data_IF_242602679836
#
_entry.id   IF_242602679836
#
_cell.length_a   1.000
_cell.length_b   1.000
_cell.length_c   1.000
_cell.angle_alpha   90.00
_cell.angle_beta   90.00
_cell.angle_gamma   90.00
#
_symmetry.space_group_name_H-M   'P 1'
#
loop_
_entity.id
_entity.type
_entity.pdbx_description
1 polymer ?
#
# COMPACT_ATOMS: atom_id res chain seq x y z
N UNK A 1 -14.69 -8.97 22.81
CA UNK A 1 -14.94 -10.10 21.39
C UNK A 1 -13.98 -11.27 22.05
N UNK A 2 -14.46 -12.54 21.49
CA UNK A 2 -13.54 -12.92 21.58
C UNK A 2 -12.97 -14.11 20.30
N UNK A 3 -11.53 -14.44 20.46
CA UNK A 3 -10.72 -14.76 19.08
C UNK A 3 -11.68 -15.25 17.70
N UNK A 4 -12.40 -16.26 18.23
CA UNK A 4 -13.72 -17.14 17.29
C UNK A 4 -14.21 -15.63 16.93
N UNK A 5 -14.54 -14.68 16.98
CA UNK A 5 -15.92 -13.67 16.18
C UNK A 5 -14.95 -13.29 15.50
N UNK A 6 -13.48 -12.90 15.27
CA UNK A 6 -12.47 -12.07 15.03
C UNK A 6 -12.05 -12.69 13.50
N UNK A 7 -12.16 -14.20 13.90
CA UNK A 7 -11.86 -14.87 12.46
C UNK A 7 -12.79 -14.85 11.61
N UNK A 8 -13.68 -14.92 12.58
CA UNK A 8 -15.25 -14.74 11.36
C UNK A 8 -15.61 -13.32 10.95
N UNK A 9 -14.88 -12.51 11.47
CA UNK A 9 -14.77 -11.04 10.72
C UNK A 9 -13.70 -11.18 9.38
N UNK A 10 -12.89 -11.74 9.85
CA UNK A 10 -12.08 -11.71 8.99
C UNK A 10 -12.12 -12.17 7.67
N UNK A 11 -12.89 -13.62 7.39
CA UNK A 11 -13.20 -14.29 6.95
C UNK A 11 -14.41 -13.94 5.89
N UNK A 12 -15.34 -13.26 6.56
CA UNK A 12 -16.32 -12.43 6.38
C UNK A 12 -15.60 -11.21 5.44
N UNK A 13 -14.70 -10.23 6.39
CA UNK A 13 -14.10 -9.06 4.78
C UNK A 13 -13.64 -9.82 3.71
N UNK A 14 -12.52 -10.78 3.79
CA UNK A 14 -11.73 -11.32 2.32
C UNK A 14 -12.59 -12.02 1.94
N UNK A 15 -14.05 -12.28 1.45
CA UNK A 15 -14.81 -12.66 0.65
C UNK A 15 -16.43 -12.10 0.67
N UNK A 16 -16.27 -10.76 1.39
CA UNK A 16 -17.53 -10.10 1.00
C UNK A 16 -17.28 -8.52 -0.03
N UNK A 17 -17.45 -9.24 -1.40
CA UNK A 17 -17.11 -7.97 -2.91
C UNK A 17 -18.53 -7.04 -2.68
N UNK A 18 -18.63 -7.16 -1.76
CA UNK A 18 -20.03 -5.79 -1.48
C UNK A 18 -19.88 -4.81 -0.71
N UNK A 19 -18.89 -5.10 0.32
CA UNK A 19 -19.07 -4.19 1.24
C UNK A 19 -18.15 -2.73 1.16
N UNK A 20 -18.96 -1.70 1.39
CA UNK A 20 -18.31 -0.67 0.90
C UNK A 20 -17.58 0.20 2.34
N UNK A 21 -18.51 -0.05 3.15
CA UNK A 21 -18.40 0.52 4.87
C UNK A 21 -18.52 -0.43 5.44
N UNK A 22 -17.33 -0.04 6.42
CA UNK A 22 -17.59 -1.19 8.27
C UNK A 22 -17.29 -0.19 9.26
N UNK A 23 -18.07 -0.73 10.37
CA UNK A 23 -18.05 -0.08 11.61
C UNK A 23 -18.41 -0.77 12.72
N UNK A 24 -16.49 -0.44 13.28
CA UNK A 24 -16.52 -1.16 14.52
C UNK A 24 -15.85 -0.15 15.74
N UNK A 25 -16.53 0.47 15.76
CA UNK A 25 -15.98 1.68 16.82
C UNK A 25 -15.91 1.03 18.25
N UNK A 26 -15.17 1.21 18.77
CA UNK A 26 -15.49 0.82 20.53
C UNK A 26 -16.11 -0.68 20.85
N UNK A 27 -15.20 -1.76 20.29
CA UNK A 27 -15.66 -3.11 20.28
C UNK A 27 -14.12 -3.72 21.06
N UNK A 28 -13.49 -3.15 21.33
CA UNK A 28 -12.18 -3.76 22.40
C UNK A 28 -11.22 -4.73 21.39
N UNK A 29 -11.54 -4.39 20.11
CA UNK A 29 -10.02 -5.44 19.28
C UNK A 29 -9.11 -5.07 19.58
N UNK A 30 -7.94 -5.92 19.73
CA UNK A 30 -6.63 -5.73 20.38
C UNK A 30 -5.68 -6.34 18.94
N UNK A 31 -4.73 -5.87 19.30
CA UNK A 31 -3.60 -6.35 18.07
C UNK A 31 -3.26 -7.35 17.50
N UNK A 32 -3.59 -8.71 17.91
CA UNK A 32 -4.20 -10.28 17.55
C UNK A 32 -5.32 -10.00 16.48
N UNK A 33 -6.83 -8.98 16.86
CA UNK A 33 -7.91 -8.84 16.06
C UNK A 33 -7.19 -8.12 14.79
N UNK A 34 -6.52 -6.98 14.77
CA UNK A 34 -5.74 -6.19 13.99
C UNK A 34 -4.73 -7.03 12.68
N UNK A 35 -3.97 -7.97 13.40
CA UNK A 35 -2.85 -8.58 12.18
C UNK A 35 -4.20 -9.78 11.21
N UNK A 36 -5.22 -9.98 12.28
CA UNK A 36 -5.96 -11.00 11.42
C UNK A 36 -7.26 -9.83 10.12
N UNK A 37 -7.71 -9.20 10.51
CA UNK A 37 -8.19 -7.73 9.79
C UNK A 37 -7.29 -7.65 8.60
N UNK A 38 -5.76 -7.18 8.79
CA UNK A 38 -4.56 -6.57 8.07
C UNK A 38 -4.51 -7.81 7.19
N UNK A 39 -4.72 -9.37 7.09
CA UNK A 39 -4.60 -10.45 6.01
C UNK A 39 -5.78 -10.60 5.63
N UNK A 40 -6.76 -9.84 5.91
CA UNK A 40 -7.99 -10.05 5.14
C UNK A 40 -8.04 -9.11 3.94
N UNK A 41 -7.94 -7.85 4.84
CA UNK A 41 -8.10 -6.52 3.83
C UNK A 41 -6.91 -6.79 2.82
N UNK A 42 -5.65 -7.46 3.03
CA UNK A 42 -4.75 -7.51 1.82
C UNK A 42 -5.87 -8.64 0.47
N UNK A 43 -6.54 -9.09 1.02
CA UNK A 43 -7.68 -9.97 -0.01
C UNK A 43 -8.94 -8.94 -0.42
N UNK A 44 -9.29 -8.14 0.30
CA UNK A 44 -10.51 -7.81 -0.14
C UNK A 44 -10.59 -6.50 -1.04
N UNK A 45 -10.65 -6.22 -2.10
CA UNK A 45 -10.81 -4.85 -2.74
C UNK A 45 -11.63 -3.74 -3.14
N UNK A 46 -12.57 -4.16 -2.60
CA UNK A 46 -14.27 -3.45 -2.41
C UNK A 46 -14.17 -2.59 -1.41
N UNK A 47 -13.91 -2.85 -0.08
CA UNK A 47 -14.10 -2.13 1.00
C UNK A 47 -13.38 -0.10 0.93
N UNK A 48 -14.11 0.47 0.27
CA UNK A 48 -13.56 1.80 0.67
C UNK A 48 -13.33 2.52 2.38
N UNK A 49 -14.21 2.28 3.01
CA UNK A 49 -14.00 2.70 4.33
C UNK A 49 -14.27 1.61 5.65
N UNK A 50 -13.13 2.04 6.78
CA UNK A 50 -13.70 1.14 8.06
C UNK A 50 -12.84 1.88 8.84
N UNK A 51 -13.94 1.82 9.78
CA UNK A 51 -13.81 2.67 11.57
C UNK A 51 -13.81 1.67 12.51
N UNK A 52 -12.63 2.02 12.73
CA UNK A 52 -12.04 0.85 13.81
C UNK A 52 -11.84 1.77 15.42
N UNK A 53 -11.84 3.09 15.28
CA UNK A 53 -11.86 4.13 16.14
C UNK A 53 -11.90 3.98 17.69
N UNK A 54 -11.55 3.64 19.04
CA UNK A 54 -12.05 3.70 20.07
C UNK A 54 -11.72 2.16 20.45
N UNK A 55 -10.83 1.32 19.72
CA UNK A 55 -10.33 -0.13 20.28
C UNK A 55 -9.10 -0.26 20.62
N UNK A 56 -8.78 -1.44 20.98
CA UNK A 56 -7.45 -1.04 22.30
C UNK A 56 -6.00 -1.68 21.26
N UNK A 57 -5.86 -1.07 19.99
CA UNK A 57 -4.85 -1.29 19.55
C UNK A 57 -3.63 -0.43 20.15
N UNK A 58 -2.15 -1.47 20.06
CA UNK A 58 -1.42 -0.46 20.08
C UNK A 58 -0.44 -0.17 18.62
N UNK A 59 0.74 0.05 18.81
CA UNK A 59 2.01 0.73 17.77
C UNK A 59 1.97 -0.85 16.49
N UNK A 60 1.78 -2.09 17.23
CA UNK A 60 1.89 -3.43 16.44
C UNK A 60 0.66 -3.35 16.08
N UNK A 61 -0.04 -3.32 16.49
CA UNK A 61 -1.89 -3.30 15.36
C UNK A 61 -2.15 -2.25 15.20
N UNK A 62 -1.81 -1.48 15.22
CA UNK A 62 -1.36 -0.25 13.60
C UNK A 62 -0.59 -0.66 12.70
N UNK A 63 0.74 -0.40 12.75
CA UNK A 63 1.68 -1.13 11.90
C UNK A 63 1.21 -2.15 11.02
N UNK A 64 0.48 -3.13 11.56
CA UNK A 64 0.16 -4.33 10.95
C UNK A 64 -1.29 -3.81 9.74
N UNK A 65 -1.74 -3.32 10.39
CA UNK A 65 -3.38 -2.36 9.55
C UNK A 65 -2.47 -1.12 8.25
N UNK A 66 -1.27 -0.85 8.68
CA UNK A 66 -0.73 -0.09 8.05
C UNK A 66 -0.03 -1.18 6.52
N UNK A 67 0.63 -1.56 7.17
CA UNK A 67 1.70 -2.78 5.61
C UNK A 67 0.22 -3.67 5.19
N UNK A 68 -0.78 -3.49 5.70
CA UNK A 68 -1.86 -4.55 4.85
C UNK A 68 -2.41 -2.86 4.00
N UNK A 69 -2.34 -1.75 3.98
CA UNK A 69 -2.68 -0.63 2.91
C UNK A 69 -1.65 -0.29 2.29
N UNK A 70 -0.12 -0.46 3.06
CA UNK A 70 0.66 0.36 2.33
C UNK A 70 1.76 -0.53 2.56
N UNK A 71 2.48 -1.35 2.12
CA UNK A 71 3.37 -2.14 2.47
C UNK A 71 4.96 -1.42 1.43
N UNK A 72 5.65 -0.79 2.09
CA UNK A 72 6.82 -0.19 1.37
C UNK A 72 7.80 -0.89 1.28
N UNK A 73 7.86 -2.35 1.61
CA UNK A 73 9.44 -3.24 1.66
C UNK A 73 9.65 -3.38 0.35
N UNK A 74 8.89 -3.65 -0.74
CA UNK A 74 9.44 -3.74 -1.90
C UNK A 74 7.92 -3.06 -2.83
N UNK A 75 8.99 -2.92 -4.24
CA UNK A 75 7.37 -2.62 -5.60
C UNK A 75 6.60 -3.54 -5.84
N UNK A 76 6.51 -5.00 -5.20
CA UNK A 76 6.07 -6.22 -5.34
C UNK A 76 4.78 -5.77 -4.03
N UNK A 77 5.41 -6.02 -3.00
CA UNK A 77 4.52 -5.44 -1.49
C UNK A 77 3.54 -4.12 -2.05
N UNK A 78 4.03 -3.16 -2.47
CA UNK A 78 3.25 -2.23 -2.75
C UNK A 78 2.51 -2.27 -3.38
N UNK A 79 2.51 -3.17 -4.60
CA UNK A 79 1.23 -3.63 -5.68
C UNK A 79 0.63 -3.91 -5.33
N UNK A 80 0.91 -5.14 -4.53
CA UNK A 80 -0.15 -6.28 -4.02
C UNK A 80 -0.63 -5.37 -2.61
N UNK A 81 -0.61 -4.71 -1.90
CA UNK A 81 -1.09 -3.53 -1.41
C UNK A 81 -2.26 -2.78 -2.26
N UNK A 82 -3.36 -3.57 -2.71
CA UNK A 82 -4.06 -2.97 -3.48
C UNK A 82 -5.42 -2.60 -3.06
N UNK A 83 -5.58 -1.54 -1.76
CA UNK A 83 -6.61 -0.96 -1.48
C UNK A 83 -6.63 0.45 -1.91
N UNK A 84 -8.07 0.73 -2.27
CA UNK A 84 -8.79 2.21 -1.83
C UNK A 84 -9.26 2.87 -0.38
N UNK A 85 -9.40 1.44 0.45
CA UNK A 85 -10.06 1.82 1.85
C UNK A 85 -9.63 2.60 2.48
N UNK A 86 -9.76 3.03 3.20
CA UNK A 86 -9.39 4.15 4.31
C UNK A 86 -9.45 3.48 5.31
N UNK A 87 -8.72 3.22 6.36
CA UNK A 87 -9.04 2.28 7.61
C UNK A 87 -8.93 3.71 9.09
N UNK A 88 -10.04 3.81 9.49
CA UNK A 88 -9.72 5.29 10.49
C UNK A 88 -9.72 4.39 11.93
N UNK A 89 -7.67 4.51 12.64
CA UNK A 89 -7.86 4.01 14.23
C UNK A 89 -7.26 5.20 15.12
N UNK A 90 -7.42 5.21 16.08
CA UNK A 90 -7.04 6.24 16.85
C UNK A 90 -5.57 6.80 16.84
N UNK A 91 -4.60 5.95 16.33
CA UNK A 91 -3.79 6.40 16.03
C UNK A 91 -3.54 7.37 15.09
N UNK A 92 -3.85 8.35 14.48
CA UNK A 92 -4.07 9.17 13.59
C UNK A 92 -3.28 9.95 12.91
N UNK A 93 -1.60 9.45 13.15
CA UNK A 93 -0.69 9.99 12.66
C UNK A 93 0.49 9.26 11.43
N UNK A 94 -0.12 7.64 12.10
CA UNK A 94 1.36 7.06 11.09
C UNK A 94 0.44 6.54 10.17
N UNK A 95 -0.98 5.97 9.71
CA UNK A 95 -1.14 4.98 8.94
C UNK A 95 -1.82 6.03 7.99
N UNK A 96 -2.63 7.36 8.00
CA UNK A 96 -3.44 8.09 7.15
C UNK A 96 -2.26 9.54 6.06
N UNK A 97 -0.91 9.50 7.06
CA UNK A 97 0.04 10.51 6.72
C UNK A 97 0.00 9.98 4.76
N UNK A 98 0.16 8.97 4.39
CA UNK A 98 -0.05 8.39 3.19
C UNK A 98 -1.29 8.77 2.05
N UNK A 99 -2.54 8.53 2.60
CA UNK A 99 -4.11 8.52 2.22
C UNK A 99 -4.44 10.15 2.74
N UNK A 100 -3.99 10.89 2.88
CA UNK A 100 -4.27 12.19 2.90
C UNK A 100 -4.63 13.44 2.15
N UNK A 101 -4.12 12.99 0.74
CA UNK A 101 -4.29 13.94 -0.60
C UNK A 101 -5.80 13.37 -1.20
N UNK A 102 -6.09 14.05 -1.19
CA UNK A 102 -7.52 14.44 -2.04
C UNK A 102 -7.35 14.02 -3.57
N UNK A 103 -7.81 12.94 -3.35
CA UNK A 103 -8.79 12.22 -3.91
C UNK A 103 -8.59 10.40 -4.12
N UNK A 104 -9.92 9.71 -3.58
CA UNK A 104 -10.10 8.63 -3.18
C UNK A 104 -10.35 7.86 -4.55
N UNK A 105 -9.32 7.69 -5.77
CA UNK A 105 -9.33 7.10 -6.78
C UNK A 105 -8.57 6.65 -7.40
N UNK A 106 -7.26 6.51 -7.19
CA UNK A 106 -5.60 6.36 -7.80
C UNK A 106 -4.48 5.68 -6.72
N UNK A 107 -4.83 5.00 -5.89
CA UNK A 107 -3.87 4.60 -4.88
C UNK A 107 -2.46 3.76 -5.03
N UNK A 108 -2.65 3.07 -6.12
CA UNK A 108 -1.79 1.96 -6.22
C UNK A 108 -0.28 2.63 -6.97
N UNK A 109 -0.59 3.06 -8.25
CA UNK A 109 0.13 3.81 -9.08
C UNK A 109 0.65 5.08 -7.84
N UNK A 110 0.07 6.03 -7.46
CA UNK A 110 0.36 6.70 -6.19
C UNK A 110 1.58 6.26 -5.43
N UNK A 111 1.15 4.96 -4.94
CA UNK A 111 2.10 4.66 -3.67
C UNK A 111 3.64 3.78 -4.74
N UNK A 112 3.11 3.39 -5.78
CA UNK A 112 4.63 3.19 -6.37
C UNK A 112 5.17 4.33 -6.63
N UNK A 113 4.83 5.32 -7.16
CA UNK A 113 5.59 6.70 -7.29
C UNK A 113 5.68 7.48 -6.25
N UNK A 114 5.30 7.17 -4.97
CA UNK A 114 5.65 8.16 -3.82
C UNK A 114 7.53 6.83 -3.33
N UNK A 115 7.03 5.90 -3.25
CA UNK A 115 8.30 5.10 -2.93
C UNK A 115 9.79 5.42 -3.78
N UNK A 116 9.39 5.22 -5.20
CA UNK A 116 9.80 5.62 -6.06
C UNK A 116 11.24 6.73 -6.55
N UNK A 117 10.02 8.29 -5.68
CA UNK A 117 10.09 9.32 -5.31
C UNK A 117 11.35 9.64 -4.26
N UNK A 118 10.89 8.93 -2.95
CA UNK A 118 11.63 9.23 -1.78
C UNK A 118 12.69 8.26 -1.97
N UNK A 119 13.02 7.18 -2.77
CA UNK A 119 14.32 6.18 -2.97
C UNK A 119 14.87 6.80 -3.91
N UNK A 120 14.59 8.10 -4.93
CA UNK A 120 15.48 9.01 -5.69
C UNK A 120 16.29 9.37 -4.83
N UNK A 121 15.37 10.54 -4.10
CA UNK A 121 16.16 11.40 -3.09
C UNK A 121 17.71 10.82 -2.52
N UNK A 122 17.49 9.51 -2.30
CA UNK A 122 18.67 8.55 -1.71
C UNK A 122 19.28 7.73 -2.64
N UNK A 123 19.23 8.06 -3.93
CA UNK A 123 19.58 7.33 -5.16
C UNK A 123 19.53 5.40 -5.16
N UNK A 124 18.89 5.48 -4.45
CA UNK A 124 18.47 3.91 -3.93
C UNK A 124 17.97 2.68 -4.69
N UNK A 125 17.08 3.74 -5.20
CA UNK A 125 15.83 2.31 -6.01
C UNK A 125 16.81 1.48 -7.23
N UNK A 126 17.93 1.88 -7.12
CA UNK A 126 18.69 0.18 -8.55
C UNK A 126 18.72 -0.49 -7.42
N UNK A 127 18.53 -0.98 -6.09
CA UNK A 127 19.28 -1.88 -5.14
C UNK A 127 18.11 -2.51 -5.08
N UNK A 128 16.44 -1.90 -5.18
CA UNK A 128 15.08 -2.75 -4.67
C UNK A 128 14.60 -3.19 -6.64
N UNK A 129 15.45 -2.67 -7.06
CA UNK A 129 15.14 -3.67 -8.87
C UNK A 129 14.69 -4.65 -9.06
N UNK A 130 16.26 -5.85 -7.95
CA UNK A 130 16.53 -7.08 -8.37
C UNK A 130 15.42 -7.85 -8.57
N UNK A 131 13.98 -7.96 -7.76
CA UNK A 131 13.21 -9.18 -7.55
C UNK A 131 11.51 -8.50 -8.08
N UNK A 132 11.71 -7.55 -9.00
CA UNK A 132 10.36 -6.82 -9.50
C UNK A 132 9.90 -7.86 -10.98
N UNK A 133 8.69 -7.88 -10.69
CA UNK A 133 7.82 -8.52 -11.86
C UNK A 133 7.64 -7.81 -13.24
N UNK A 134 8.33 -8.44 -14.34
CA UNK A 134 7.73 -7.81 -15.16
C UNK A 134 6.86 -7.51 -15.62
N UNK A 135 6.22 -7.99 -15.48
CA UNK A 135 4.62 -7.67 -15.84
C UNK A 135 4.18 -6.43 -14.71
N UNK A 136 4.82 -5.67 -13.74
CA UNK A 136 4.56 -4.96 -13.24
C UNK A 136 5.48 -3.37 -13.77
N UNK A 137 6.27 -3.48 -14.53
CA UNK A 137 6.96 -2.81 -15.26
C UNK A 137 6.01 -1.31 -16.12
N UNK A 138 5.48 -2.11 -16.70
CA UNK A 138 4.39 -0.88 -17.67
C UNK A 138 3.62 0.13 -16.70
N UNK A 139 3.05 -0.60 -15.69
CA UNK A 139 2.32 0.25 -14.27
C UNK A 139 3.38 1.07 -13.16
N UNK A 140 4.41 0.52 -13.04
CA UNK A 140 5.93 1.15 -13.02
C UNK A 140 6.01 2.42 -13.71
N UNK A 141 6.14 2.96 -15.35
CA UNK A 141 6.66 3.17 -15.54
C UNK A 141 5.17 4.65 -16.06
N UNK A 142 4.33 4.28 -16.45
CA UNK A 142 3.03 4.58 -15.93
C UNK A 142 2.64 5.76 -14.77
N UNK A 143 2.99 5.15 -13.70
CA UNK A 143 2.70 5.83 -12.49
C UNK A 143 4.29 6.97 -12.51
N UNK A 144 5.41 6.95 -12.82
CA UNK A 144 6.34 8.15 -12.61
C UNK A 144 5.39 9.10 -13.87
N UNK A 145 5.26 8.42 -15.34
CA UNK A 145 4.72 9.48 -15.88
C UNK A 145 3.56 10.52 -15.56
N UNK A 146 2.36 9.78 -14.91
CA UNK A 146 1.09 10.63 -14.09
C UNK A 146 1.42 11.21 -13.35
N UNK A 147 2.25 10.84 -11.99
CA UNK A 147 2.54 11.63 -11.07
C UNK A 147 3.69 12.71 -10.68
N UNK A 148 4.82 12.39 -11.65
CA UNK A 148 6.07 12.93 -11.29
C UNK A 148 5.96 14.41 -11.96
N UNK A 149 4.60 14.71 -13.05
CA UNK A 149 4.32 16.01 -13.47
C UNK A 149 3.08 16.64 -12.73
N UNK A 150 2.40 16.42 -11.66
CA UNK A 150 1.07 16.82 -10.88
C UNK A 150 1.47 17.52 -9.84
N UNK A 151 2.65 17.60 -9.11
CA UNK A 151 2.83 18.06 -7.88
C UNK A 151 3.47 19.60 -7.75
N UNK A 152 2.98 20.09 -6.79
CA UNK A 152 3.51 21.53 -6.35
C UNK A 152 4.66 21.14 -5.85
N UNK A 153 5.59 20.29 -5.78
CA UNK A 153 6.93 20.25 -4.93
C UNK A 153 7.35 19.14 -5.31
N UNK A 154 8.01 18.89 -6.51
CA UNK A 154 8.93 18.02 -7.23
C UNK A 154 10.57 18.44 -7.41
N UNK A 155 10.90 18.22 -6.30
CA UNK A 155 12.34 17.81 -5.79
C UNK A 155 13.00 17.14 -6.81
N UNK A 156 12.30 16.07 -7.25
CA UNK A 156 12.52 14.96 -7.77
C UNK A 156 12.46 14.88 -9.36
N UNK A 157 13.53 14.41 -10.39
CA UNK A 157 13.35 14.55 -11.95
C UNK A 157 12.57 13.26 -12.44
N UNK A 158 11.53 13.41 -12.95
CA UNK A 158 10.70 11.96 -13.76
C UNK A 158 11.89 11.40 -13.82
N UNK A 159 12.78 11.52 -15.09
CA UNK A 159 13.76 11.25 -16.34
C UNK A 159 14.88 10.54 -15.64
N UNK A 160 14.94 10.73 -14.50
CA UNK A 160 15.94 10.23 -13.13
C UNK A 160 15.62 8.57 -12.84
N UNK A 161 14.03 8.86 -12.39
CA UNK A 161 13.72 7.89 -11.78
C UNK A 161 13.43 6.43 -12.98
N UNK A 162 13.09 7.31 -14.42
CA UNK A 162 12.91 6.33 -15.44
C UNK A 162 14.12 5.86 -15.90
N UNK A 163 15.19 6.63 -15.55
CA UNK A 163 16.64 6.15 -15.79
C UNK A 163 17.32 5.05 -14.99
N UNK A 164 16.45 5.41 -13.73
CA UNK A 164 17.49 4.25 -12.50
C UNK A 164 16.58 3.11 -12.80
N UNK A 165 15.35 2.64 -13.21
CA UNK A 165 14.59 1.28 -14.08
C UNK A 165 14.86 1.04 -15.30
N UNK A 166 15.13 1.78 -16.13
CA UNK A 166 15.87 1.44 -17.77
C UNK A 166 16.88 0.78 -17.85
N UNK A 167 18.11 1.23 -16.38
CA UNK A 167 19.68 0.86 -16.29
C UNK A 167 19.54 -0.54 -15.81
N UNK A 168 18.81 -0.95 -14.81
CA UNK A 168 18.63 -2.06 -14.14
C UNK A 168 17.69 -2.87 -15.50
N UNK A 169 16.66 -3.13 -15.85
CA UNK A 169 15.89 -3.14 -16.23
C UNK A 169 16.76 -4.12 -17.63
N UNK A 170 17.22 -3.92 -18.27
CA UNK A 170 18.42 -3.83 -19.56
C UNK A 170 19.17 -4.92 -19.83
N UNK A 171 19.89 -4.89 -17.98
CA UNK A 171 20.28 -6.35 -17.23
C UNK A 171 19.73 -7.56 -17.43
N UNK A 172 17.97 -7.39 -17.13
CA UNK A 172 17.13 -8.45 -16.65
C UNK A 172 17.12 -8.91 -18.45
N UNK A 173 16.42 -7.97 -19.69
CA UNK A 173 16.10 -8.13 -20.82
C UNK A 173 17.07 -9.21 -21.40
N UNK A 174 18.65 -8.96 -21.15
CA UNK A 174 19.65 -9.58 -21.77
C UNK A 174 19.77 -10.83 -21.53
N UNK A 175 19.01 -11.38 -20.16
CA UNK A 175 19.38 -12.81 -20.01
C UNK A 175 18.10 -13.94 -20.75
N UNK A 176 17.49 -12.81 -21.65
CA UNK A 176 16.01 -13.74 -22.35
C UNK A 176 16.56 -14.18 -23.75
N UNK A 177 17.63 -13.46 -23.86
CA UNK A 177 18.72 -13.66 -25.15
C UNK A 177 19.40 -15.14 -24.82
N UNK A 178 18.34 -16.16 -25.22
CA UNK A 178 19.19 -17.66 -25.64
C UNK A 178 18.38 -18.38 -26.51
#
# INVERSE_FOLDING_TARGET
>A
ITSAVSTVLADFLATNPRLKELHLEHNNLNDSDAALIANALRSNTTLGSFQLYGNSFTDVGAESLRLALYDESSLNATADSNHTCTVYIRIWGAINDHNSHEQGQISRGWKIYSILSTRNETMSNVRHFGNIDVKLLPNVLDAVQKYATNVYDSKVNPLSIEYEIMRKWDKAMTCWKC
#
